data_IF_567431809009
#
_entry.id   IF_567431809009
#
_cell.length_a   1.000
_cell.length_b   1.000
_cell.length_c   1.000
_cell.angle_alpha   90.00
_cell.angle_beta   90.00
_cell.angle_gamma   90.00
#
_symmetry.space_group_name_H-M   'P 1'
#
loop_
_entity.id
_entity.type
_entity.pdbx_description
1 polymer ?
#
# COMPACT_ATOMS: atom_id res chain seq x y z
N UNK A 1 1.51 29.58 -2.78
CA UNK A 1 0.83 28.10 -3.12
C UNK A 1 1.33 27.64 -3.42
N UNK A 2 2.21 26.24 -3.25
CA UNK A 2 2.69 25.00 -3.27
C UNK A 2 2.29 24.27 -4.50
N UNK A 3 3.09 24.45 -5.76
CA UNK A 3 1.98 23.92 -6.73
C UNK A 3 2.80 22.44 -6.54
N UNK A 4 1.82 21.58 -6.23
CA UNK A 4 2.15 20.15 -6.44
C UNK A 4 2.38 19.75 -7.65
N UNK A 5 3.97 19.11 -8.11
CA UNK A 5 4.82 19.32 -9.58
C UNK A 5 3.81 17.75 -9.57
N UNK A 6 2.86 17.41 -9.55
CA UNK A 6 2.36 15.98 -9.74
C UNK A 6 1.08 16.22 -10.24
N UNK A 7 0.65 15.73 -11.39
CA UNK A 7 -0.83 16.24 -12.17
C UNK A 7 -1.76 15.44 -10.77
N UNK A 8 -2.96 15.64 -10.97
CA UNK A 8 -4.35 14.75 -9.99
C UNK A 8 -4.61 13.83 -11.36
N UNK A 9 -5.13 13.17 -10.72
CA UNK A 9 -5.97 12.28 -11.92
C UNK A 9 -7.69 12.02 -11.37
N UNK A 10 -8.12 12.05 -12.38
CA UNK A 10 -9.71 11.74 -12.27
C UNK A 10 -10.15 10.56 -11.78
N UNK A 11 -11.05 10.79 -10.67
CA UNK A 11 -11.30 9.70 -10.14
C UNK A 11 -11.97 8.42 -10.32
N UNK A 12 -12.63 8.40 -11.73
CA UNK A 12 -12.86 7.09 -12.09
C UNK A 12 -11.59 6.36 -12.82
N UNK A 13 -10.44 7.33 -13.27
CA UNK A 13 -9.00 6.19 -13.68
C UNK A 13 -8.38 5.85 -12.25
N UNK A 14 -8.70 6.28 -11.03
CA UNK A 14 -8.22 5.68 -9.85
C UNK A 14 -9.10 4.70 -9.50
N UNK A 15 -9.99 4.74 -9.38
CA UNK A 15 -10.93 3.68 -9.50
C UNK A 15 -10.72 2.25 -10.31
N UNK A 16 -10.41 2.97 -11.60
CA UNK A 16 -10.31 1.49 -12.70
C UNK A 16 -9.08 0.62 -12.11
N UNK A 17 -7.76 1.82 -12.13
CA UNK A 17 -6.70 1.56 -11.36
C UNK A 17 -6.38 0.14 -10.01
N UNK A 18 -7.38 0.98 -9.32
CA UNK A 18 -7.35 0.65 -8.12
C UNK A 18 -8.21 -1.18 -8.25
N UNK A 19 -9.36 -1.17 -9.30
CA UNK A 19 -10.22 -2.60 -9.53
C UNK A 19 -8.78 -3.56 -10.07
N UNK A 20 -7.98 -2.91 -11.27
CA UNK A 20 -7.19 -3.79 -11.99
C UNK A 20 -6.02 -4.66 -10.68
N UNK A 21 -5.58 -3.17 -9.93
CA UNK A 21 -4.82 -3.86 -8.81
C UNK A 21 -5.12 -5.01 -8.11
N UNK A 22 -6.64 -5.17 -7.32
CA UNK A 22 -7.28 -6.50 -6.98
C UNK A 22 -7.41 -7.59 -7.70
N UNK A 23 -7.97 -7.43 -8.93
CA UNK A 23 -7.71 -8.51 -9.65
C UNK A 23 -6.37 -9.31 -10.27
N UNK A 24 -5.78 -8.10 -10.20
CA UNK A 24 -3.97 -9.44 -10.24
C UNK A 24 -3.56 -9.69 -9.02
N UNK A 25 -3.88 -8.97 -8.04
CA UNK A 25 -3.57 -10.03 -7.14
C UNK A 25 -3.97 -10.55 -6.66
N UNK A 26 -5.31 -10.95 -6.63
CA UNK A 26 -6.48 -12.24 -6.44
C UNK A 26 -5.90 -13.19 -6.96
N UNK A 27 -5.50 -12.87 -8.97
CA UNK A 27 -4.99 -14.20 -9.53
C UNK A 27 -3.25 -14.40 -9.15
N UNK A 28 -2.66 -13.72 -8.56
CA UNK A 28 -1.48 -13.92 -8.37
C UNK A 28 -1.26 -14.83 -7.07
N UNK A 29 -1.97 -14.22 -6.15
CA UNK A 29 -2.27 -14.95 -4.55
C UNK A 29 -3.24 -16.17 -4.24
N UNK A 30 -3.89 -16.42 -5.50
CA UNK A 30 -5.12 -17.12 -5.34
C UNK A 30 -5.94 -17.04 -4.05
N UNK A 31 -6.13 -15.63 -3.54
CA UNK A 31 -7.11 -15.27 -2.49
C UNK A 31 -8.55 -15.46 -3.08
N UNK A 32 -9.13 -16.33 -2.02
CA UNK A 32 -10.48 -16.41 -2.70
C UNK A 32 -11.45 -15.50 -2.09
N UNK A 33 -11.12 -14.61 -0.32
CA UNK A 33 -12.23 -13.67 0.05
C UNK A 33 -11.15 -12.50 0.02
N UNK A 34 -12.25 -11.60 -0.84
CA UNK A 34 -12.11 -10.35 -1.41
C UNK A 34 -11.60 -8.90 -0.20
N UNK A 35 -12.06 -9.55 0.37
CA UNK A 35 -11.20 -8.99 2.13
C UNK A 35 -9.89 -8.97 2.07
N UNK A 36 -9.53 -10.34 1.99
CA UNK A 36 -8.13 -10.36 2.36
C UNK A 36 -7.24 -9.71 0.99
N UNK A 37 -7.77 -9.13 0.06
CA UNK A 37 -6.88 -8.85 -0.87
C UNK A 37 -6.24 -6.99 -0.40
N UNK A 38 -4.75 -6.91 -0.45
CA UNK A 38 -4.22 -6.08 -0.22
C UNK A 38 -4.75 -4.74 -0.90
N UNK A 39 -4.55 -3.91 -0.52
CA UNK A 39 -5.06 -2.62 -1.00
C UNK A 39 -4.21 -1.27 -1.23
N UNK A 40 -3.71 -1.23 0.07
CA UNK A 40 -2.85 -0.10 0.16
C UNK A 40 -2.25 0.05 1.97
N UNK A 41 -1.78 0.65 2.05
CA UNK A 41 -1.43 1.49 3.64
C UNK A 41 -2.15 2.65 3.80
N UNK A 42 -2.45 3.29 4.59
CA UNK A 42 -3.05 4.47 5.48
C UNK A 42 -1.38 4.96 6.38
N UNK A 43 -1.10 5.96 6.09
CA UNK A 43 0.51 6.86 6.32
C UNK A 43 -0.76 7.89 7.03
N UNK A 44 -0.36 8.26 8.82
CA UNK A 44 -0.85 9.25 9.38
C UNK A 44 0.03 10.09 8.87
N UNK A 45 -0.72 11.66 8.98
CA UNK A 45 0.06 13.09 8.64
C UNK A 45 0.81 13.36 9.64
N UNK A 46 0.45 12.92 10.66
CA UNK A 46 1.77 13.27 12.29
C UNK A 46 2.82 12.56 11.88
N UNK A 47 2.56 11.28 11.10
CA UNK A 47 3.76 10.13 11.10
C UNK A 47 4.91 10.63 9.76
N UNK A 48 4.08 10.97 8.84
CA UNK A 48 4.57 11.90 7.96
C UNK A 48 5.39 12.89 8.40
N UNK A 49 5.46 14.04 9.13
CA UNK A 49 5.90 15.15 9.39
C UNK A 49 7.00 14.91 10.39
N UNK A 50 6.60 13.86 11.51
CA UNK A 50 8.05 13.70 12.27
C UNK A 50 9.14 12.95 11.13
N UNK A 51 8.65 11.90 10.59
CA UNK A 51 9.79 11.49 9.34
C UNK A 51 10.58 12.94 8.82
N UNK A 52 9.39 14.01 8.30
CA UNK A 52 10.01 15.21 7.16
C UNK A 52 11.28 15.58 8.32
N UNK A 53 10.53 16.16 10.09
CA UNK A 53 11.33 16.47 11.01
C UNK A 53 12.62 16.16 11.01
N UNK A 54 12.69 14.74 11.77
CA UNK A 54 13.96 14.15 12.35
C UNK A 54 15.03 13.88 10.83
N UNK A 55 14.46 13.92 9.79
CA UNK A 55 15.55 13.26 8.34
C UNK A 55 16.00 15.02 8.17
N UNK A 56 16.19 16.18 8.71
CA UNK A 56 16.45 17.07 8.24
C UNK A 56 15.95 17.70 6.72
N UNK A 57 17.41 17.87 5.87
CA UNK A 57 17.31 18.34 5.08
C UNK A 57 17.72 17.26 3.41
N UNK A 58 15.81 17.03 3.20
CA UNK A 58 15.72 15.72 2.89
C UNK A 58 14.66 16.45 0.90
N UNK A 59 15.03 16.10 -0.12
CA UNK A 59 14.46 16.40 -1.43
C UNK A 59 12.94 15.33 -1.59
N UNK A 60 13.00 14.06 -1.25
CA UNK A 60 11.81 13.31 -0.69
C UNK A 60 12.00 12.22 0.04
N UNK A 61 10.98 11.18 0.05
CA UNK A 61 10.96 10.24 0.45
C UNK A 61 10.83 8.92 -0.47
N UNK A 62 11.47 8.02 -0.08
CA UNK A 62 11.10 6.75 -1.09
C UNK A 62 10.40 5.61 0.10
N UNK A 63 9.29 4.78 -0.73
CA UNK A 63 8.63 3.73 -0.90
C UNK A 63 9.10 2.47 -0.81
N UNK A 64 9.16 1.61 -0.02
CA UNK A 64 9.69 0.06 -0.35
C UNK A 64 8.88 -1.20 -0.02
N UNK A 65 8.25 -1.71 -1.05
CA UNK A 65 7.14 -2.52 -0.69
C UNK A 65 8.35 -3.81 0.27
N UNK A 66 7.79 -4.64 1.29
CA UNK A 66 8.50 -5.37 2.21
C UNK A 66 7.42 -6.61 2.30
N UNK A 67 8.30 -7.63 2.86
CA UNK A 67 7.66 -8.75 3.27
C UNK A 67 7.89 -9.24 4.34
N UNK A 68 7.53 -9.67 5.89
CA UNK A 68 8.44 -9.83 6.63
C UNK A 68 8.78 -11.19 6.92
N UNK A 69 7.85 -12.01 5.82
CA UNK A 69 8.50 -13.60 6.04
C UNK A 69 8.88 -14.05 4.91
N UNK A 70 9.42 -14.75 4.60
CA UNK A 70 10.65 -15.24 3.31
C UNK A 70 9.49 -15.72 2.69
N UNK A 71 9.24 -15.40 1.37
CA UNK A 71 8.03 -16.42 0.62
C UNK A 71 8.21 -18.01 0.36
N UNK A 72 7.64 -18.87 0.75
CA UNK A 72 7.44 -20.23 0.50
C UNK A 72 6.66 -20.36 -0.30
N UNK A 73 7.15 -21.12 -1.35
CA UNK A 73 6.38 -21.81 -2.46
C UNK A 73 5.91 -22.53 -2.17
N UNK A 74 5.53 -23.49 -0.90
CA UNK A 74 5.34 -24.55 -0.19
C UNK A 74 4.30 -24.73 0.27
N UNK A 75 4.85 -23.55 1.19
CA UNK A 75 3.60 -22.88 2.03
C UNK A 75 3.30 -21.75 2.40
N UNK A 76 2.36 -21.69 0.98
CA UNK A 76 1.80 -19.74 0.55
C UNK A 76 0.73 -20.00 2.26
N UNK A 77 1.74 -19.19 2.62
CA UNK A 77 0.49 -18.58 3.95
C UNK A 77 0.48 -17.21 3.21
N UNK A 78 -0.87 -17.25 2.79
CA UNK A 78 -1.43 -15.75 2.35
C UNK A 78 -1.80 -14.47 3.58
N UNK A 79 -1.99 -14.77 4.57
CA UNK A 79 -1.77 -13.86 5.44
C UNK A 79 -0.08 -12.98 5.17
N UNK A 80 0.44 -12.49 4.21
CA UNK A 80 1.19 -11.81 3.81
C UNK A 80 1.14 -10.30 4.55
N UNK A 81 2.01 -10.44 5.52
CA UNK A 81 2.32 -9.40 6.18
C UNK A 81 3.15 -8.65 5.50
N UNK A 82 2.31 -7.59 4.27
CA UNK A 82 3.09 -6.69 3.35
C UNK A 82 3.53 -5.57 4.22
N UNK A 83 4.75 -4.97 4.58
CA UNK A 83 4.95 -4.12 5.10
C UNK A 83 5.36 -2.75 3.99
N UNK A 84 5.35 -1.29 4.05
CA UNK A 84 5.80 -0.34 3.37
C UNK A 84 6.80 0.33 4.19
N UNK A 85 8.23 0.49 3.98
CA UNK A 85 8.97 1.08 4.48
C UNK A 85 9.43 2.30 3.95
N UNK A 86 9.47 3.83 4.82
CA UNK A 86 9.61 4.89 4.14
C UNK A 86 11.30 5.38 4.66
N UNK A 87 11.78 5.74 3.41
CA UNK A 87 12.87 5.80 3.37
C UNK A 87 13.46 7.34 2.91
N UNK A 88 13.82 8.52 3.94
CA UNK A 88 14.41 9.86 3.43
C UNK A 88 15.65 9.69 2.21
N UNK A 89 15.28 10.81 1.37
CA UNK A 89 16.18 10.49 0.03
C UNK A 89 16.59 12.21 -0.13
N UNK A 90 17.91 12.30 -0.76
CA UNK A 90 18.86 13.67 -0.45
C UNK A 90 19.11 13.03 -1.95
N UNK A 91 19.40 13.98 -2.81
CA UNK A 91 20.49 13.79 -4.22
C UNK A 91 20.04 12.84 -5.08
N UNK A 92 18.75 11.85 -4.57
CA UNK A 92 18.77 10.58 -5.07
C UNK A 92 19.27 9.69 -4.63
N UNK A 93 19.96 10.09 -3.62
CA UNK A 93 20.38 8.87 -2.61
C UNK A 93 19.67 8.65 -1.55
N UNK A 94 19.33 7.49 -1.19
CA UNK A 94 18.73 6.64 0.05
C UNK A 94 19.40 7.12 1.73
N UNK A 95 19.09 7.75 2.75
CA UNK A 95 19.60 8.57 3.57
C UNK A 95 18.60 6.87 4.51
N UNK A 96 19.68 5.71 4.74
CA UNK A 96 19.44 4.54 5.17
C UNK A 96 19.79 5.01 7.33
N UNK A 97 20.80 5.38 7.33
CA UNK A 97 21.56 5.96 7.94
C UNK A 97 21.54 7.26 8.95
N UNK A 98 21.26 7.76 9.91
CA UNK A 98 21.94 8.40 10.56
C UNK A 98 23.29 8.61 10.87
N UNK A 99 23.91 9.49 10.35
CA UNK A 99 25.80 9.35 10.37
C UNK A 99 26.13 9.66 11.58
N UNK A 100 25.73 10.51 12.49
CA UNK A 100 25.67 10.99 13.63
C UNK A 100 25.66 9.43 14.47
N UNK A 101 24.22 9.36 14.80
CA UNK A 101 24.34 7.68 15.86
C UNK A 101 24.38 6.73 15.33
N UNK A 102 24.04 6.36 14.20
CA UNK A 102 24.43 5.31 13.52
C UNK A 102 22.91 4.95 13.37
N UNK A 103 22.31 4.86 13.69
CA UNK A 103 20.75 4.69 13.83
C UNK A 103 20.10 4.66 12.42
N UNK A 104 19.12 3.67 12.68
CA UNK A 104 18.26 3.35 11.34
C UNK A 104 17.51 4.42 11.13
N UNK A 105 17.21 5.12 9.46
CA UNK A 105 16.25 6.21 9.38
C UNK A 105 15.19 5.73 8.53
N UNK A 106 15.28 4.23 8.36
CA UNK A 106 14.10 3.19 7.65
C UNK A 106 12.54 3.29 8.84
N UNK A 107 11.68 3.58 8.09
CA UNK A 107 10.92 4.04 8.98
C UNK A 107 9.68 2.42 8.67
N UNK A 108 9.11 1.82 9.65
CA UNK A 108 8.43 0.47 9.12
C UNK A 108 6.91 1.75 9.38
N UNK A 109 5.93 2.25 8.36
CA UNK A 109 4.72 2.14 8.35
C UNK A 109 3.48 1.05 8.21
N UNK A 110 3.54 0.08 9.32
CA UNK A 110 2.76 -0.92 8.61
C UNK A 110 1.58 -0.20 9.83
N UNK A 111 0.37 -0.45 9.17
CA UNK A 111 -1.05 -0.48 9.39
C UNK A 111 -1.47 -0.91 8.05
N UNK A 112 -1.41 -2.37 7.13
CA UNK A 112 -2.38 -2.48 6.15
C UNK A 112 -3.65 -2.52 5.94
N UNK A 113 -4.03 -2.23 4.95
CA UNK A 113 -5.49 -2.01 4.36
C UNK A 113 -5.07 -3.71 4.20
N UNK A 114 -6.73 -4.69 4.98
CA UNK A 114 -8.06 -4.09 5.38
C UNK A 114 -8.26 -3.86 6.66
N UNK A 115 -7.65 -4.34 7.67
CA UNK A 115 -7.69 -3.87 9.29
C UNK A 115 -7.94 -2.56 9.46
N UNK A 116 -7.62 -1.40 8.78
CA UNK A 116 -8.10 0.04 8.99
C UNK A 116 -8.56 0.80 7.53
N UNK A 117 -9.12 -0.07 6.70
CA UNK A 117 -9.33 0.52 5.45
C UNK A 117 -10.99 0.98 5.60
N UNK A 118 -11.08 2.09 5.30
CA UNK A 118 -12.21 3.32 5.18
C UNK A 118 -13.18 2.20 3.63
N UNK A 119 -14.28 1.56 4.37
CA UNK A 119 -15.31 0.70 3.65
C UNK A 119 -16.02 1.71 2.73
N UNK A 120 -16.11 2.68 3.25
CA UNK A 120 -16.97 3.55 2.42
C UNK A 120 -16.42 4.37 1.08
N UNK A 121 -15.35 4.41 1.25
CA UNK A 121 -14.42 4.77 -0.38
C UNK A 121 -14.26 4.03 -1.22
N UNK A 122 -14.62 4.96 -2.65
CA UNK A 122 -15.08 4.65 -3.41
C UNK A 122 -13.78 3.41 -4.03
N UNK A 123 -12.71 3.41 -3.57
CA UNK A 123 -11.46 2.84 -4.31
C UNK A 123 -11.81 1.57 -3.48
N UNK A 124 -12.14 1.13 -2.68
CA UNK A 124 -12.59 -0.16 -1.94
C UNK A 124 -13.34 -0.85 -2.09
N UNK A 125 -14.43 -0.86 -3.04
CA UNK A 125 -15.44 -1.47 -3.85
C UNK A 125 -15.09 -3.08 -3.64
N UNK A 126 -15.95 -3.90 -3.55
CA UNK A 126 -15.59 -5.20 -3.22
C UNK A 126 -16.12 -5.75 -4.38
N UNK A 127 -15.29 -6.39 -5.43
CA UNK A 127 -15.90 -7.16 -6.34
C UNK A 127 -17.29 -7.87 -6.18
N UNK A 128 -18.19 -7.26 -7.00
CA UNK A 128 -19.49 -7.74 -6.93
C UNK A 128 -19.38 -9.07 -7.42
N UNK A 129 -19.57 -10.22 -6.73
CA UNK A 129 -20.21 -11.25 -7.11
C UNK A 129 -21.22 -11.49 -8.21
N UNK A 130 -20.90 -11.73 -9.40
CA UNK A 130 -21.73 -11.67 -10.57
C UNK A 130 -23.16 -13.29 -10.27
N UNK A 131 -24.11 -12.76 -10.57
CA UNK A 131 -25.37 -13.34 -9.94
C UNK A 131 -25.04 -13.84 -10.97
N UNK A 132 -24.84 -15.50 -11.22
CA UNK A 132 -24.88 -16.15 -11.89
C UNK A 132 -26.05 -17.48 -11.12
N UNK A 133 -27.54 -16.74 -11.06
CA UNK A 133 -28.34 -17.29 -10.99
C UNK A 133 -29.47 -17.91 -12.10
N UNK A 134 -29.27 -19.38 -11.70
CA UNK A 134 -29.27 -19.97 -12.72
C UNK A 134 -31.00 -20.53 -12.83
N UNK A 135 -31.60 -20.58 -14.35
CA UNK A 135 -32.43 -20.31 -14.36
C UNK A 135 -33.71 -21.24 -13.40
N UNK A 136 -34.47 -20.54 -13.11
CA UNK A 136 -35.75 -21.22 -12.51
C UNK A 136 -36.64 -21.93 -13.46
N UNK A 137 -36.76 -23.26 -13.77
CA UNK A 137 -37.10 -24.18 -14.59
C UNK A 137 -38.44 -24.15 -13.90
N UNK A 138 -39.86 -23.27 -14.46
CA UNK A 138 -41.40 -23.67 -14.02
C UNK A 138 -41.87 -25.32 -14.27
#
# INVERSE_FOLDING_TARGET
MSSLSFPTIPLSVAEDGTENWREFYQFCTKTADSRQIFRGFHIPVADLKTLLEEAGDIDGVRAYFALETRFDPLTPDIEKDIHIYLVPVKDNVDICQDPETGTSNVCDFTTPCPKICDTSSPLYTLPTSSPADPPTNG
#
